data_IF_520171414303
#
_entry.id   IF_520171414303
#
_cell.length_a   1.000
_cell.length_b   1.000
_cell.length_c   1.000
_cell.angle_alpha   90.00
_cell.angle_beta   90.00
_cell.angle_gamma   90.00
#
_symmetry.space_group_name_H-M   'P 1'
#
loop_
_entity.id
_entity.type
_entity.pdbx_description
1 polymer ?
#
# COMPACT_ATOMS: atom_id res chain seq x y z
N UNK A 1 -55.19 -13.36 -50.39
CA UNK A 1 -53.73 -13.49 -50.38
C UNK A 1 -53.36 -12.62 -50.94
N UNK A 2 -52.81 -11.98 -49.86
CA UNK A 2 -52.68 -10.13 -49.84
C UNK A 2 -51.25 -9.88 -50.45
N UNK A 3 -51.19 -8.54 -51.40
CA UNK A 3 -50.35 -7.87 -51.60
C UNK A 3 -48.73 -7.97 -51.47
N UNK A 4 -48.33 -7.99 -53.35
CA UNK A 4 -47.03 -7.33 -53.28
C UNK A 4 -47.17 -6.05 -54.30
N UNK A 5 -46.68 -5.09 -54.00
CA UNK A 5 -46.07 -3.93 -54.58
C UNK A 5 -44.51 -3.94 -54.70
N UNK A 6 -43.87 -3.92 -55.78
CA UNK A 6 -43.40 -2.75 -56.87
C UNK A 6 -41.56 -2.63 -55.72
N UNK A 7 -40.58 -3.31 -57.09
CA UNK A 7 -39.55 -2.89 -57.01
C UNK A 7 -39.12 -1.06 -56.91
N UNK A 8 -37.56 -0.79 -56.18
CA UNK A 8 -36.95 0.35 -56.53
C UNK A 8 -35.79 0.52 -56.36
N UNK A 9 -34.58 0.74 -57.32
CA UNK A 9 -33.59 -0.10 -57.76
C UNK A 9 -32.32 0.63 -56.83
N UNK A 10 -31.81 0.22 -56.81
CA UNK A 10 -29.84 0.61 -56.84
C UNK A 10 -29.46 1.77 -55.88
N UNK A 11 -28.23 1.43 -54.95
CA UNK A 11 -27.12 1.92 -55.43
C UNK A 11 -26.02 1.30 -54.79
N UNK A 12 -25.21 0.61 -55.04
CA UNK A 12 -24.07 -0.05 -54.30
C UNK A 12 -22.68 1.23 -53.94
N UNK A 13 -22.70 1.24 -52.54
CA UNK A 13 -21.25 1.70 -52.33
C UNK A 13 -20.70 1.28 -51.40
N UNK A 14 -19.91 1.00 -51.53
CA UNK A 14 -18.65 0.19 -50.93
C UNK A 14 -17.83 0.91 -49.36
N UNK A 15 -18.60 0.37 -48.11
CA UNK A 15 -18.14 0.46 -47.11
C UNK A 15 -17.27 -0.80 -46.40
N UNK A 16 -16.29 -0.44 -46.19
CA UNK A 16 -15.53 -1.75 -45.56
C UNK A 16 -16.09 -2.09 -44.21
N UNK A 17 -16.40 -3.56 -43.80
CA UNK A 17 -16.15 -4.30 -43.02
C UNK A 17 -15.66 -3.33 -41.83
N UNK A 18 -16.14 -2.64 -40.64
CA UNK A 18 -15.27 -2.64 -39.37
C UNK A 18 -15.74 -3.69 -38.64
N UNK A 19 -14.98 -5.01 -38.51
CA UNK A 19 -14.42 -5.67 -37.68
C UNK A 19 -14.82 -5.29 -36.59
N UNK A 20 -15.07 -6.04 -35.41
CA UNK A 20 -15.50 -5.65 -33.71
C UNK A 20 -13.78 -5.12 -33.31
N UNK A 21 -14.02 -4.54 -32.09
CA UNK A 21 -12.84 -4.50 -31.00
C UNK A 21 -13.78 -3.84 -30.11
N UNK A 22 -14.25 -4.99 -29.12
CA UNK A 22 -14.23 -5.03 -28.03
C UNK A 22 -13.24 -6.02 -27.75
N UNK A 23 -12.29 -4.78 -26.85
CA UNK A 23 -10.98 -5.41 -26.34
C UNK A 23 -10.59 -4.53 -25.55
N UNK A 24 -10.41 -4.85 -23.77
CA UNK A 24 -9.29 -3.98 -23.12
C UNK A 24 -8.37 -3.01 -23.34
N UNK A 25 -8.72 -1.86 -23.58
CA UNK A 25 -7.39 -1.00 -23.49
C UNK A 25 -6.86 -0.39 -22.29
N UNK A 26 -6.37 -1.35 -21.43
CA UNK A 26 -5.19 -0.97 -20.68
C UNK A 26 -3.60 -0.06 -20.93
N UNK A 27 -3.70 1.12 -20.67
CA UNK A 27 -2.79 2.03 -20.91
C UNK A 27 -1.45 1.00 -20.30
N UNK A 28 -0.63 1.01 -21.18
CA UNK A 28 0.90 1.04 -20.78
C UNK A 28 2.01 2.06 -20.17
N UNK A 29 3.08 1.42 -19.50
CA UNK A 29 3.97 1.81 -18.68
C UNK A 29 4.10 3.28 -19.52
N UNK A 30 4.31 3.19 -20.36
CA UNK A 30 5.05 4.52 -20.92
C UNK A 30 3.77 5.92 -21.30
N UNK A 31 2.81 5.36 -21.37
CA UNK A 31 1.50 5.93 -21.70
C UNK A 31 1.24 6.89 -20.72
N UNK A 32 1.05 5.81 -19.25
CA UNK A 32 0.99 5.92 -17.75
C UNK A 32 2.27 6.92 -17.43
N UNK A 33 3.39 6.61 -17.78
CA UNK A 33 4.38 7.98 -17.26
C UNK A 33 4.35 9.49 -17.99
N UNK A 34 3.45 9.28 -19.55
CA UNK A 34 3.30 10.70 -20.12
C UNK A 34 2.03 11.14 -19.48
N UNK A 35 1.02 10.26 -19.38
CA UNK A 35 -0.51 10.58 -18.34
C UNK A 35 0.01 11.40 -17.39
N UNK A 36 1.46 10.98 -16.81
CA UNK A 36 2.07 11.57 -15.17
C UNK A 36 2.74 12.57 -15.31
N UNK A 37 3.18 12.52 -16.40
CA UNK A 37 3.78 13.95 -16.75
C UNK A 37 3.12 15.07 -17.56
N UNK A 38 2.14 14.58 -18.48
CA UNK A 38 1.10 15.71 -19.02
C UNK A 38 0.54 15.87 -17.65
N UNK A 39 -0.23 15.26 -16.40
CA UNK A 39 -0.92 15.74 -15.20
C UNK A 39 0.26 16.70 -14.67
N UNK A 40 1.20 16.47 -14.26
CA UNK A 40 2.31 17.18 -13.51
C UNK A 40 2.60 18.73 -14.33
N UNK A 41 2.68 18.34 -15.64
CA UNK A 41 2.56 19.31 -16.76
C UNK A 41 1.39 20.55 -16.33
N UNK A 42 0.38 20.18 -16.23
CA UNK A 42 -0.87 21.32 -16.89
C UNK A 42 -1.33 21.39 -15.57
N UNK A 43 -1.37 20.50 -14.17
CA UNK A 43 -1.37 21.22 -12.84
C UNK A 43 -0.26 22.38 -12.19
N UNK A 44 1.08 22.38 -12.80
CA UNK A 44 1.86 23.38 -12.63
C UNK A 44 2.04 24.91 -13.20
N UNK A 45 0.89 24.58 -14.14
CA UNK A 45 0.90 25.34 -15.31
C UNK A 45 -0.16 26.68 -13.92
N UNK A 46 0.60 28.09 -14.14
CA UNK A 46 0.26 28.88 -13.15
C UNK A 46 -0.98 29.76 -13.40
N UNK A 47 -1.17 29.34 -14.99
CA UNK A 47 -2.51 30.61 -15.71
C UNK A 47 -3.81 29.49 -15.38
N UNK A 48 -3.80 28.31 -15.59
CA UNK A 48 -4.56 27.25 -15.47
C UNK A 48 -5.65 27.01 -13.92
N UNK A 49 -4.86 27.49 -13.28
CA UNK A 49 -5.65 27.47 -11.69
C UNK A 49 -6.72 28.04 -10.78
N UNK A 50 -7.11 28.93 -11.57
CA UNK A 50 -8.19 30.30 -10.97
C UNK A 50 -9.54 30.02 -11.62
N UNK A 51 -9.84 29.70 -13.11
CA UNK A 51 -11.14 30.20 -13.53
C UNK A 51 -11.15 28.64 -14.72
N UNK A 52 -10.99 27.73 -14.70
CA UNK A 52 -10.94 26.77 -15.69
C UNK A 52 -12.03 25.16 -15.36
N UNK A 53 -13.18 25.14 -15.90
CA UNK A 53 -13.59 24.24 -15.81
C UNK A 53 -13.80 22.62 -15.62
N UNK A 54 -13.84 22.39 -14.73
CA UNK A 54 -13.50 20.49 -15.13
C UNK A 54 -13.24 19.50 -16.33
N UNK A 55 -14.10 19.73 -17.35
CA UNK A 55 -14.30 19.20 -18.13
C UNK A 55 -12.78 20.37 -19.40
N UNK A 56 -12.64 21.04 -19.40
CA UNK A 56 -11.45 21.92 -19.92
C UNK A 56 -9.85 21.14 -19.76
N UNK A 57 -9.80 21.34 -18.31
CA UNK A 57 -8.90 20.72 -17.58
C UNK A 57 -8.69 19.45 -17.85
N UNK A 58 -9.41 18.45 -18.46
CA UNK A 58 -9.11 17.13 -18.55
C UNK A 58 -8.70 17.04 -20.20
N UNK A 59 -9.41 17.77 -20.98
CA UNK A 59 -9.29 18.16 -22.28
C UNK A 59 -7.80 18.55 -22.58
N UNK A 60 -7.17 19.35 -21.56
CA UNK A 60 -5.93 19.68 -21.76
C UNK A 60 -4.98 18.72 -20.95
N UNK A 61 -5.11 17.44 -20.72
CA UNK A 61 -4.01 16.65 -20.25
C UNK A 61 -4.16 15.77 -21.38
N UNK A 62 -5.73 15.47 -21.95
CA UNK A 62 -5.84 15.12 -23.14
C UNK A 62 -4.82 15.01 -24.82
N UNK A 63 -5.06 16.55 -24.37
CA UNK A 63 -3.95 16.79 -25.59
C UNK A 63 -2.69 16.61 -25.70
N UNK A 64 -2.29 17.02 -24.11
CA UNK A 64 -0.52 17.64 -24.17
C UNK A 64 -0.43 15.48 -24.16
N UNK A 65 -1.23 14.75 -23.29
CA UNK A 65 -0.77 12.97 -23.37
C UNK A 65 -1.18 12.71 -25.17
N UNK A 66 -2.11 13.12 -26.28
CA UNK A 66 -2.03 12.56 -26.96
C UNK A 66 -0.73 12.98 -28.07
N UNK A 67 0.07 14.21 -27.84
CA UNK A 67 0.87 14.71 -28.32
C UNK A 67 2.21 13.72 -28.50
N UNK A 68 2.10 13.62 -27.24
CA UNK A 68 3.46 13.20 -26.67
C UNK A 68 3.92 12.05 -26.40
N UNK A 69 2.94 11.06 -27.34
CA UNK A 69 3.14 8.81 -26.63
C UNK A 69 3.87 8.71 -27.94
N UNK A 70 5.01 8.48 -27.34
CA UNK A 70 6.06 7.12 -28.33
C UNK A 70 5.12 6.01 -28.17
N UNK A 71 5.08 5.74 -29.99
CA UNK A 71 4.67 4.46 -30.44
C UNK A 71 5.71 3.24 -29.84
N UNK A 72 5.42 2.91 -28.57
CA UNK A 72 6.09 1.15 -27.98
C UNK A 72 5.00 1.09 -26.82
N UNK A 73 4.29 -0.13 -27.15
CA UNK A 73 3.54 -1.57 -26.79
C UNK A 73 4.46 -2.03 -26.32
N UNK A 74 5.22 -1.79 -24.78
CA UNK A 74 5.82 -2.73 -24.18
C UNK A 74 4.93 -3.74 -22.87
N UNK A 75 5.52 -4.84 -23.31
CA UNK A 75 4.63 -5.99 -22.27
C UNK A 75 5.06 -5.27 -21.07
N UNK A 76 3.30 -5.21 -20.28
CA UNK A 76 3.85 -5.07 -19.04
C UNK A 76 3.98 -5.94 -17.92
N UNK A 77 5.04 -5.40 -17.18
CA UNK A 77 5.23 -6.44 -15.43
C UNK A 77 3.92 -6.88 -15.11
N UNK A 78 3.33 -7.91 -14.74
CA UNK A 78 1.81 -8.20 -14.05
C UNK A 78 1.80 -6.88 -12.54
N UNK A 79 3.28 -7.04 -12.02
CA UNK A 79 3.37 -6.50 -10.80
C UNK A 79 3.10 -4.63 -10.48
N UNK A 80 3.65 -4.17 -12.00
CA UNK A 80 3.69 -2.52 -11.96
C UNK A 80 1.79 -2.49 -11.98
N UNK A 81 1.00 -3.27 -12.74
CA UNK A 81 -0.04 -3.25 -12.73
C UNK A 81 -0.92 -3.03 -11.68
N UNK A 82 0.12 -3.77 -10.47
CA UNK A 82 -0.52 -4.23 -9.36
C UNK A 82 -0.10 -2.93 -8.56
N UNK A 83 0.99 -2.20 -8.70
CA UNK A 83 1.70 -0.61 -7.48
C UNK A 83 0.29 0.23 -8.42
N UNK A 84 -0.26 0.65 -10.02
CA UNK A 84 -0.89 1.49 -10.17
C UNK A 84 -2.19 1.16 -9.98
N UNK A 85 -2.95 0.10 -9.64
CA UNK A 85 -3.88 -0.17 -9.05
C UNK A 85 -3.91 -0.09 -7.20
N UNK A 86 -2.84 -0.31 -7.17
CA UNK A 86 -2.56 0.32 -5.44
C UNK A 86 -2.82 1.53 -5.49
N UNK A 87 -2.27 2.42 -6.06
CA UNK A 87 -1.94 4.19 -6.12
C UNK A 87 -3.70 4.65 -6.36
N UNK A 88 -4.24 4.05 -7.86
CA UNK A 88 -5.50 4.62 -8.00
C UNK A 88 -6.50 4.65 -6.46
N UNK A 89 -6.80 3.55 -5.95
CA UNK A 89 -7.56 3.26 -5.18
C UNK A 89 -6.88 3.85 -3.64
N UNK A 90 -5.54 4.07 -3.21
CA UNK A 90 -5.14 5.36 -2.22
C UNK A 90 -5.59 6.53 -2.69
N UNK A 91 -5.83 7.32 -3.83
CA UNK A 91 -6.31 8.44 -4.26
C UNK A 91 -7.60 8.34 -3.87
N UNK A 92 -8.64 7.39 -5.08
CA UNK A 92 -9.98 7.19 -4.41
C UNK A 92 -9.92 7.52 -3.04
N UNK A 93 -9.56 6.46 -2.12
CA UNK A 93 -9.93 7.14 -0.65
C UNK A 93 -9.19 8.08 -0.03
N UNK A 94 -8.17 8.42 -0.54
CA UNK A 94 -7.67 10.10 0.07
C UNK A 94 -8.55 11.01 -0.29
N UNK A 95 -9.27 11.37 -1.99
CA UNK A 95 -10.11 12.33 -1.76
C UNK A 95 -11.36 11.73 -1.29
N UNK A 96 -12.25 10.86 -0.85
CA UNK A 96 -13.10 10.71 0.14
C UNK A 96 -12.81 11.33 1.57
N UNK A 97 -11.58 11.07 1.88
CA UNK A 97 -11.65 11.52 3.51
C UNK A 97 -11.10 12.85 3.55
N UNK A 98 -10.80 13.31 1.98
CA UNK A 98 -10.63 14.93 1.87
C UNK A 98 -12.27 15.72 1.60
N UNK A 99 -12.91 14.67 1.20
CA UNK A 99 -14.37 15.50 1.05
C UNK A 99 -15.22 15.55 2.81
N UNK A 100 -14.59 14.47 3.38
CA UNK A 100 -14.96 14.51 5.03
C UNK A 100 -14.87 15.72 5.92
N UNK A 101 -15.76 16.47 6.29
CA UNK A 101 -15.25 17.43 7.11
C UNK A 101 -14.83 16.95 8.70
N UNK A 102 -12.95 17.64 8.49
CA UNK A 102 -12.61 17.23 9.85
C UNK A 102 -12.49 16.17 10.65
N UNK A 103 -11.19 15.25 10.82
CA UNK A 103 -10.70 13.89 11.74
C UNK A 103 -10.00 14.45 13.02
N UNK A 104 -10.38 13.38 13.98
CA UNK A 104 -10.05 14.05 15.39
C UNK A 104 -8.47 13.34 15.38
N UNK A 105 -7.81 14.79 15.48
CA UNK A 105 -6.46 14.98 15.38
C UNK A 105 -5.68 14.36 16.86
N UNK A 106 -6.54 14.78 17.73
CA UNK A 106 -5.95 14.53 18.82
C UNK A 106 -6.06 12.94 19.69
N UNK A 107 -6.32 11.51 18.85
CA UNK A 107 -6.52 10.56 19.70
C UNK A 107 -4.73 9.79 18.52
N UNK A 108 -4.30 9.04 19.06
CA UNK A 108 -3.31 8.62 18.89
C UNK A 108 -3.20 7.51 17.54
N UNK A 109 -4.46 6.71 17.58
CA UNK A 109 -5.14 5.69 16.83
C UNK A 109 -5.75 6.47 15.42
N UNK A 110 -6.31 7.39 15.96
CA UNK A 110 -7.13 8.00 14.29
C UNK A 110 -6.37 8.05 13.62
N UNK A 111 -5.41 9.13 12.85
CA UNK A 111 -4.31 9.52 11.91
C UNK A 111 -3.98 8.32 11.49
N UNK A 112 -3.40 6.96 12.11
CA UNK A 112 -2.89 5.37 11.98
C UNK A 112 -3.95 4.69 11.28
N UNK A 113 -5.31 4.79 11.68
CA UNK A 113 -6.84 3.82 11.19
C UNK A 113 -6.93 4.55 10.30
N UNK A 114 -7.21 5.96 9.99
CA UNK A 114 -7.56 6.90 8.79
C UNK A 114 -7.06 6.89 8.11
N UNK A 115 -5.88 6.85 8.28
CA UNK A 115 -4.69 7.21 6.72
C UNK A 115 -4.03 6.22 6.54
N UNK A 116 -2.99 5.97 7.53
CA UNK A 116 -2.28 4.86 7.27
C UNK A 116 -2.63 3.03 6.78
N UNK A 117 -3.42 3.00 7.74
CA UNK A 117 -3.81 1.42 7.11
C UNK A 117 -5.00 1.36 6.34
N UNK A 118 -5.55 2.19 5.71
CA UNK A 118 -6.27 1.60 4.33
C UNK A 118 -5.02 1.66 3.20
N UNK A 119 -4.15 2.44 3.02
CA UNK A 119 -2.69 2.70 2.26
C UNK A 119 -2.27 1.39 1.80
N UNK A 120 -2.21 0.46 3.57
CA UNK A 120 -1.75 -1.08 3.34
C UNK A 120 -2.32 -1.93 2.98
N UNK A 121 -3.83 -1.29 3.57
CA UNK A 121 -4.91 -2.48 3.18
C UNK A 121 -4.93 -2.83 1.71
N UNK A 122 -5.36 -1.73 1.06
CA UNK A 122 -5.02 -1.73 -0.59
C UNK A 122 -3.97 -2.24 -0.66
N UNK A 123 -2.74 -2.29 -0.62
CA UNK A 123 -1.39 -2.67 -1.02
C UNK A 123 -1.66 -4.09 -1.16
N UNK A 124 -2.08 -4.86 0.49
CA UNK A 124 -2.36 -6.50 0.68
C UNK A 124 -3.31 -6.49 -0.26
N UNK A 125 -4.77 -6.21 -0.36
CA UNK A 125 -5.39 -6.74 -1.36
C UNK A 125 -5.25 -7.43 -2.96
N UNK A 126 -4.23 -6.54 -3.09
CA UNK A 126 -3.52 -6.20 -4.80
C UNK A 126 -2.84 -7.05 -5.03
N UNK A 127 -1.71 -7.13 -3.65
CA UNK A 127 0.00 -7.62 -4.01
C UNK A 127 -0.08 -9.36 -3.99
N UNK A 128 -1.42 -9.69 -2.88
CA UNK A 128 -2.14 -11.19 -2.44
C UNK A 128 -0.90 -12.04 -2.13
N UNK A 129 0.81 -11.61 -2.13
CA UNK A 129 1.60 -12.16 -1.38
C UNK A 129 1.56 -11.78 0.06
N UNK A 130 1.36 -10.87 0.53
CA UNK A 130 0.90 -10.39 1.62
C UNK A 130 -0.31 -10.03 2.56
N UNK A 131 -0.24 -11.02 3.48
CA UNK A 131 -1.57 -10.57 4.26
C UNK A 131 -1.55 -9.93 5.09
N UNK A 132 -1.91 -8.59 5.41
CA UNK A 132 -2.08 -8.24 6.39
C UNK A 132 -2.36 -8.10 7.45
N UNK A 133 -2.58 -8.17 8.82
CA UNK A 133 -3.86 -8.29 9.84
C UNK A 133 -3.49 -7.45 11.21
N UNK A 134 -4.94 -6.64 11.31
CA UNK A 134 -5.28 -5.63 12.07
C UNK A 134 -6.26 -5.63 13.38
N UNK A 135 -5.82 -5.99 14.40
CA UNK A 135 -7.22 -6.81 15.17
C UNK A 135 -7.82 -5.68 15.78
N UNK A 136 -9.37 -5.64 14.84
CA UNK A 136 -10.19 -4.92 15.54
C UNK A 136 -10.73 -5.42 16.48
N UNK A 137 -10.85 -4.67 18.02
CA UNK A 137 -11.98 -5.11 18.58
C UNK A 137 -12.73 -4.32 18.36
N UNK A 138 -14.02 -4.88 18.04
CA UNK A 138 -15.39 -4.13 18.02
C UNK A 138 -15.67 -4.11 18.96
N UNK A 139 -15.71 -2.42 20.14
CA UNK A 139 -16.46 -2.75 21.33
C UNK A 139 -18.19 -2.31 20.67
N UNK A 140 -19.02 -2.91 20.68
CA UNK A 140 -20.51 -2.72 20.98
C UNK A 140 -20.63 -1.47 21.52
N UNK A 141 -20.38 -0.11 21.39
CA UNK A 141 -21.53 0.69 21.95
C UNK A 141 -23.06 0.55 21.77
N UNK A 142 -23.86 -0.47 22.83
CA UNK A 142 -25.14 -0.48 22.75
C UNK A 142 -25.57 1.32 22.88
N UNK A 143 -25.73 2.16 21.93
CA UNK A 143 -26.69 3.19 22.11
C UNK A 143 -27.79 3.05 21.01
N UNK A 144 -28.95 2.98 22.21
CA UNK A 144 -30.31 2.66 21.77
C UNK A 144 -30.43 3.81 21.00
N UNK A 145 -31.66 3.42 20.26
CA UNK A 145 -32.40 4.45 19.23
C UNK A 145 -31.98 5.83 18.50
N UNK A 146 -32.80 5.55 17.09
CA UNK A 146 -33.12 6.53 15.49
C UNK A 146 -31.28 5.90 14.60
N UNK A 147 -31.63 5.41 13.81
CA UNK A 147 -31.54 5.65 12.34
C UNK A 147 -30.12 6.54 12.13
N UNK A 148 -28.74 6.07 11.57
CA UNK A 148 -27.77 6.87 10.77
C UNK A 148 -26.51 7.01 11.65
N UNK A 149 -26.13 6.49 12.27
CA UNK A 149 -24.81 6.67 12.72
C UNK A 149 -23.94 5.23 13.12
N UNK A 150 -24.40 4.14 11.86
CA UNK A 150 -23.40 2.83 11.87
C UNK A 150 -22.06 3.84 11.25
N UNK A 151 -20.94 3.69 12.05
CA UNK A 151 -19.56 3.48 11.52
C UNK A 151 -18.75 4.95 12.19
N UNK A 152 -18.35 4.62 13.62
CA UNK A 152 -16.89 4.83 14.24
C UNK A 152 -16.76 3.92 15.78
N UNK A 153 -16.63 2.82 15.56
CA UNK A 153 -15.91 2.36 16.80
C UNK A 153 -14.47 1.15 15.78
N UNK A 154 -13.63 2.08 15.51
CA UNK A 154 -12.18 0.80 15.35
C UNK A 154 -11.65 1.27 16.62
N UNK A 155 -12.04 0.76 17.66
CA UNK A 155 -11.21 0.27 18.88
C UNK A 155 -10.34 -0.69 19.12
N UNK A 156 -8.75 -0.30 18.98
CA UNK A 156 -7.67 -0.88 19.03
C UNK A 156 -7.30 -1.97 17.70
N UNK A 157 -6.06 -1.61 17.21
CA UNK A 157 -5.77 -2.26 15.87
C UNK A 157 -4.43 -3.38 16.54
N UNK A 158 -4.14 -4.00 17.46
CA UNK A 158 -2.99 -4.67 17.63
C UNK A 158 -3.40 -6.49 17.15
N UNK A 159 -2.42 -6.65 16.40
CA UNK A 159 -2.07 -7.86 16.45
C UNK A 159 -1.04 -8.61 17.19
N UNK A 160 -1.28 -9.67 17.83
CA UNK A 160 -0.02 -10.72 18.71
C UNK A 160 1.00 -10.98 17.41
N UNK A 161 2.21 -10.63 17.83
CA UNK A 161 3.44 -11.30 17.36
C UNK A 161 3.86 -13.03 18.02
N UNK A 162 3.44 -13.89 16.75
CA UNK A 162 3.72 -15.27 16.98
C UNK A 162 4.81 -15.23 17.59
N UNK A 163 6.01 -15.19 16.02
CA UNK A 163 7.87 -15.25 16.24
C UNK A 163 8.12 -14.91 17.69
N UNK A 164 7.73 -13.66 18.36
CA UNK A 164 8.37 -13.28 19.67
C UNK A 164 8.00 -14.29 20.82
N UNK A 165 6.68 -14.93 20.65
CA UNK A 165 6.51 -16.15 21.78
C UNK A 165 7.04 -16.61 21.17
N UNK A 166 7.55 -17.61 20.17
CA UNK A 166 8.30 -18.67 19.98
C UNK A 166 10.02 -18.27 19.82
N UNK A 167 10.90 -17.26 20.09
CA UNK A 167 11.72 -17.26 20.01
C UNK A 167 12.64 -17.24 21.28
N UNK A 168 11.49 -16.74 22.52
CA UNK A 168 11.54 -17.27 23.11
C UNK A 168 11.59 -18.60 24.39
N UNK A 169 11.12 -19.34 23.43
CA UNK A 169 11.02 -20.36 23.90
C UNK A 169 12.39 -21.20 24.54
N UNK A 170 12.43 -21.68 25.83
CA UNK A 170 14.18 -22.22 26.52
C UNK A 170 13.86 -23.61 26.50
N UNK A 171 14.18 -24.49 25.77
CA UNK A 171 14.11 -25.98 25.25
C UNK A 171 14.05 -26.44 26.97
N UNK A 172 12.93 -27.31 27.28
CA UNK A 172 13.00 -27.77 28.83
C UNK A 172 12.36 -27.01 29.77
N UNK A 173 11.87 -25.80 29.59
CA UNK A 173 11.28 -24.96 30.66
C UNK A 173 9.66 -25.08 30.08
N UNK A 174 9.13 -25.54 30.92
CA UNK A 174 7.73 -26.08 30.46
C UNK A 174 6.82 -24.30 31.06
N UNK A 175 6.80 -23.63 31.42
CA UNK A 175 6.34 -22.49 32.30
C UNK A 175 7.13 -21.25 31.43
N UNK A 176 6.97 -20.52 30.31
CA UNK A 176 7.71 -19.14 29.93
C UNK A 176 6.46 -18.16 30.48
N UNK A 177 6.89 -17.64 31.75
CA UNK A 177 5.62 -16.34 31.75
C UNK A 177 6.20 -15.26 30.98
N UNK A 178 6.49 -15.14 29.60
CA UNK A 178 7.15 -14.55 28.54
C UNK A 178 6.17 -13.46 28.20
N UNK A 179 6.02 -11.89 28.45
CA UNK A 179 5.36 -10.77 27.98
C UNK A 179 4.91 -11.17 26.52
N UNK A 180 3.76 -11.14 26.51
CA UNK A 180 2.89 -10.98 24.90
C UNK A 180 3.20 -9.86 24.03
N UNK A 181 4.26 -9.77 23.04
CA UNK A 181 4.31 -8.52 22.09
C UNK A 181 2.97 -8.62 21.24
N UNK A 182 2.43 -7.16 21.16
CA UNK A 182 1.51 -6.97 19.75
C UNK A 182 1.71 -5.81 19.04
N UNK A 183 1.47 -5.58 17.83
CA UNK A 183 1.77 -4.57 16.97
C UNK A 183 0.48 -4.18 16.25
N UNK A 184 0.83 -2.66 15.86
CA UNK A 184 -0.15 -1.85 15.48
C UNK A 184 -0.91 -2.96 13.74
N UNK A 185 -0.12 -3.50 13.73
CA UNK A 185 -0.27 -4.30 12.37
C UNK A 185 0.92 -5.23 12.19
N UNK A 186 0.61 -6.51 11.30
CA UNK A 186 1.13 -7.78 11.17
C UNK A 186 1.00 -7.98 9.43
N UNK A 187 2.01 -8.01 8.93
CA UNK A 187 2.07 -8.99 7.34
C UNK A 187 2.61 -9.83 7.26
N UNK A 188 2.33 -10.89 6.91
CA UNK A 188 2.39 -12.43 6.68
C UNK A 188 2.43 -13.02 5.45
N UNK A 189 3.60 -13.49 5.05
CA UNK A 189 3.84 -14.34 3.79
C UNK A 189 3.88 -15.84 4.40
N UNK A 190 2.98 -16.61 3.66
CA UNK A 190 3.15 -18.00 3.97
C UNK A 190 3.25 -18.58 5.46
N UNK A 191 2.60 -17.75 6.57
CA UNK A 191 2.58 -17.78 7.62
C UNK A 191 3.88 -17.02 8.57
N UNK A 192 4.75 -16.34 8.20
CA UNK A 192 6.13 -16.12 8.43
C UNK A 192 5.87 -14.17 8.21
N UNK A 193 6.00 -13.54 9.33
CA UNK A 193 6.07 -12.35 9.92
C UNK A 193 6.81 -11.32 9.10
N UNK A 194 6.68 -11.03 7.62
CA UNK A 194 7.75 -10.18 7.45
C UNK A 194 7.44 -8.63 7.05
N UNK A 195 6.05 -8.07 7.94
CA UNK A 195 6.09 -6.82 7.91
C UNK A 195 5.41 -6.61 9.20
N UNK A 196 5.98 -5.61 9.58
CA UNK A 196 5.79 -5.37 11.68
C UNK A 196 5.25 -3.79 11.31
N UNK A 197 4.45 -3.72 12.45
CA UNK A 197 3.77 -2.01 12.40
C UNK A 197 3.43 -1.17 13.69
N UNK A 198 4.20 -0.06 13.58
CA UNK A 198 3.87 0.26 15.19
C UNK A 198 3.62 1.69 14.82
N UNK A 199 2.55 2.55 15.73
CA UNK A 199 1.98 3.87 15.61
C UNK A 199 2.65 4.64 17.21
N UNK A 200 3.71 5.60 16.64
CA UNK A 200 4.33 6.36 18.21
C UNK A 200 3.15 7.32 18.69
N UNK A 201 2.38 7.87 18.25
CA UNK A 201 1.27 8.85 18.96
C UNK A 201 0.58 9.65 18.00
N UNK A 202 -0.25 10.76 18.40
CA UNK A 202 -1.01 11.54 17.21
C UNK A 202 -0.29 11.94 16.52
N UNK A 203 -1.02 12.62 15.33
CA UNK A 203 -0.60 13.31 14.59
C UNK A 203 0.21 14.75 14.32
N UNK A 204 0.09 15.33 15.45
CA UNK A 204 1.03 16.47 15.54
C UNK A 204 1.79 16.85 16.43
N UNK A 205 1.72 15.72 17.36
CA UNK A 205 2.09 16.10 18.46
C UNK A 205 3.32 14.60 18.91
N UNK A 206 4.54 14.17 18.94
CA UNK A 206 5.77 13.22 18.93
C UNK A 206 5.66 13.53 20.80
N UNK A 207 5.91 12.51 21.38
CA UNK A 207 6.07 11.93 22.80
C UNK A 207 7.29 11.20 22.26
N UNK A 208 8.55 11.68 22.41
CA UNK A 208 10.04 11.31 21.89
C UNK A 208 10.08 10.05 22.99
N UNK A 209 10.09 9.58 24.29
CA UNK A 209 9.74 8.57 25.34
C UNK A 209 9.06 7.68 24.46
N UNK A 210 7.87 7.82 24.45
CA UNK A 210 7.09 6.38 23.61
C UNK A 210 7.65 5.80 22.33
N UNK A 211 8.21 7.40 21.12
CA UNK A 211 8.20 6.94 20.24
C UNK A 211 9.78 5.94 19.96
N UNK A 212 10.89 6.30 20.84
CA UNK A 212 12.03 5.51 21.02
C UNK A 212 11.80 4.01 21.48
N UNK A 213 10.40 4.15 22.71
CA UNK A 213 10.22 2.68 23.46
C UNK A 213 9.46 1.71 22.13
N UNK A 214 8.41 2.17 21.19
CA UNK A 214 8.32 1.87 19.63
C UNK A 214 9.68 1.65 18.99
N UNK A 215 10.17 2.10 19.05
CA UNK A 215 10.96 2.17 17.76
C UNK A 215 11.92 0.67 18.43
N UNK A 216 12.18 0.79 20.29
CA UNK A 216 12.93 -0.74 20.29
C UNK A 216 11.90 -1.81 20.12
N UNK A 217 10.51 -1.76 20.75
CA UNK A 217 9.61 -2.91 20.58
C UNK A 217 9.83 -3.33 18.84
N UNK A 218 9.66 -2.56 17.85
CA UNK A 218 10.01 -2.90 16.40
C UNK A 218 11.43 -3.53 16.37
N UNK A 219 12.51 -3.22 16.80
CA UNK A 219 13.60 -3.93 16.48
C UNK A 219 13.56 -5.64 17.51
N UNK A 220 12.92 -5.20 18.50
CA UNK A 220 13.32 -6.33 19.17
C UNK A 220 11.99 -7.15 18.21
N UNK A 221 10.64 -7.36 17.76
CA UNK A 221 9.95 -7.89 16.92
C UNK A 221 10.82 -8.23 15.67
N UNK A 222 10.86 -7.60 15.17
CA UNK A 222 11.55 -8.01 13.80
C UNK A 222 12.87 -8.91 13.64
N UNK A 223 13.54 -8.53 14.49
CA UNK A 223 14.84 -9.47 15.21
C UNK A 223 14.51 -10.89 15.54
N UNK A 224 13.12 -11.04 16.50
CA UNK A 224 13.08 -11.67 16.37
C UNK A 224 11.82 -12.68 15.63
N UNK A 225 11.64 -12.10 14.91
CA UNK A 225 10.96 -12.80 13.69
C UNK A 225 11.89 -13.14 12.63
N UNK A 226 12.77 -12.93 12.43
CA UNK A 226 13.90 -13.28 11.69
C UNK A 226 14.66 -14.33 12.32
N UNK A 227 14.35 -14.41 13.30
CA UNK A 227 15.33 -15.40 13.97
C UNK A 227 14.54 -16.67 14.05
N UNK A 228 13.11 -16.87 14.67
CA UNK A 228 12.24 -17.23 14.09
C UNK A 228 11.93 -18.06 12.68
N UNK A 229 12.83 -17.81 12.00
CA UNK A 229 12.39 -18.13 10.30
C UNK A 229 13.49 -18.65 9.41
N UNK A 230 15.16 -18.34 10.48
CA UNK A 230 15.96 -18.54 10.32
C UNK A 230 16.50 -20.08 10.85
N UNK A 231 15.73 -20.33 11.81
CA UNK A 231 15.58 -21.31 13.06
C UNK A 231 14.94 -22.45 12.37
N UNK A 232 13.74 -22.37 11.14
CA UNK A 232 13.34 -23.58 10.87
C UNK A 232 14.55 -24.34 9.21
N UNK A 233 15.15 -23.60 8.95
CA UNK A 233 16.42 -23.59 8.17
C UNK A 233 17.24 -23.85 8.64
N UNK A 234 18.10 -24.77 9.91
CA UNK A 234 19.57 -24.85 10.59
C UNK A 234 20.53 -25.33 9.50
N UNK A 235 20.23 -26.34 8.36
CA UNK A 235 21.08 -26.92 7.17
C UNK A 235 21.10 -25.94 5.93
N UNK A 236 20.65 -24.37 5.97
CA UNK A 236 20.81 -23.53 5.10
C UNK A 236 22.24 -22.88 4.86
N UNK A 237 22.52 -22.77 3.84
CA UNK A 237 23.93 -21.50 4.03
C UNK A 237 23.57 -20.54 4.65
N UNK A 238 25.25 -19.63 5.23
CA UNK A 238 24.95 -18.67 5.64
C UNK A 238 24.38 -17.25 4.70
N UNK A 239 25.16 -17.56 3.34
CA UNK A 239 24.41 -16.91 1.90
C UNK A 239 22.95 -17.53 1.78
N UNK A 240 22.66 -18.06 2.65
CA UNK A 240 20.87 -18.39 2.20
C UNK A 240 20.13 -17.51 3.05
N UNK A 241 21.19 -17.44 4.30
CA UNK A 241 20.18 -16.61 5.27
C UNK A 241 20.12 -15.51 5.32
N UNK A 242 21.30 -14.54 4.90
CA UNK A 242 21.34 -13.28 4.52
C UNK A 242 20.41 -12.58 3.47
N UNK A 243 19.72 -13.51 2.59
CA UNK A 243 18.33 -13.49 1.79
C UNK A 243 17.69 -12.92 2.52
N UNK A 244 16.93 -13.77 3.37
CA UNK A 244 15.88 -13.21 4.68
C UNK A 244 16.47 -12.19 5.53
N UNK A 245 14.81 -11.25 5.00
CA UNK A 245 14.74 -9.89 6.11
C UNK A 245 13.56 -9.60 6.65
N UNK A 246 13.01 -9.13 7.27
CA UNK A 246 11.55 -8.79 7.74
C UNK A 246 11.76 -6.82 7.96
N UNK A 247 10.59 -6.65 7.35
CA UNK A 247 10.18 -5.28 7.26
C UNK A 247 9.33 -4.76 8.19
N UNK A 248 9.96 -3.58 8.78
CA UNK A 248 9.16 -2.88 10.02
C UNK A 248 8.65 -1.43 9.31
N UNK A 249 7.69 -1.00 9.76
CA UNK A 249 7.20 0.12 9.15
C UNK A 249 6.59 1.16 10.50
N UNK A 250 7.26 2.23 10.98
CA UNK A 250 7.02 2.95 12.09
C UNK A 250 6.41 4.49 11.88
N UNK A 251 5.31 4.68 12.53
CA UNK A 251 4.60 5.82 12.16
C UNK A 251 4.60 6.91 13.46
N UNK A 252 5.35 7.67 13.00
CA UNK A 252 5.62 8.80 14.18
C UNK A 252 4.84 10.67 13.39
N UNK A 253 4.31 10.78 14.17
CA UNK A 253 3.37 11.70 13.89
C UNK A 253 2.60 11.69 12.44
N UNK A 254 3.08 12.35 11.39
CA UNK A 254 1.95 12.20 9.77
C UNK A 254 3.46 11.72 9.22
N UNK A 255 4.55 11.07 9.49
CA UNK A 255 5.19 10.73 8.95
C UNK A 255 5.85 9.10 9.01
N UNK A 256 5.80 8.24 8.09
CA UNK A 256 5.68 6.78 8.13
C UNK A 256 7.24 6.54 7.19
N UNK A 257 8.01 5.67 8.18
CA UNK A 257 9.67 5.30 7.88
C UNK A 257 8.96 3.77 7.60
N UNK A 258 9.72 3.25 6.88
CA UNK A 258 10.41 1.42 6.39
C UNK A 258 11.65 1.57 6.48
N UNK A 259 11.08 0.28 7.23
CA UNK A 259 13.10 -0.41 8.08
C UNK A 259 12.98 -1.87 7.29
N UNK A 260 14.23 -2.47 7.02
CA UNK A 260 14.41 -3.42 6.84
C UNK A 260 15.56 -4.22 7.56
N UNK A 261 15.31 -4.94 8.24
CA UNK A 261 16.06 -5.91 9.27
C UNK A 261 16.66 -6.86 8.47
N UNK A 262 17.93 -7.42 8.62
CA UNK A 262 18.96 -8.32 7.77
C UNK A 262 19.80 -9.04 8.52
N UNK A 263 20.15 -9.96 8.18
CA UNK A 263 21.47 -10.85 8.36
C UNK A 263 22.37 -9.90 8.10
N UNK A 264 23.65 -9.14 8.45
CA UNK A 264 25.02 -8.60 7.65
C UNK A 264 25.92 -9.62 7.92
N UNK A 265 26.34 -10.20 9.22
CA UNK A 265 27.62 -11.00 9.26
C UNK A 265 27.02 -12.27 9.94
N UNK A 266 27.87 -13.55 10.26
CA UNK A 266 27.31 -14.56 11.30
C UNK A 266 26.90 -14.17 12.64
N UNK A 267 27.03 -13.03 12.96
CA UNK A 267 26.77 -12.83 14.38
C UNK A 267 25.96 -10.93 14.37
N UNK A 268 25.87 -10.42 13.46
CA UNK A 268 25.72 -8.83 13.27
C UNK A 268 23.95 -8.88 12.28
N UNK A 269 23.11 -8.73 12.98
CA UNK A 269 21.97 -7.76 12.27
C UNK A 269 22.31 -6.58 11.96
N UNK A 270 21.65 -6.28 10.84
CA UNK A 270 21.41 -4.95 10.04
C UNK A 270 20.21 -4.13 10.33
N UNK A 271 19.98 -3.12 10.50
CA UNK A 271 18.43 -2.63 10.28
C UNK A 271 18.91 -0.85 9.55
N UNK A 272 18.05 -1.27 8.25
CA UNK A 272 18.48 -0.39 7.72
C UNK A 272 17.17 0.74 7.03
N UNK A 273 17.19 1.96 7.45
CA UNK A 273 16.20 2.91 6.81
C UNK A 273 16.14 2.25 5.10
N UNK A 274 14.68 2.19 4.47
CA UNK A 274 14.48 2.13 3.24
C UNK A 274 13.67 3.84 2.36
N UNK A 275 13.25 3.96 2.70
CA UNK A 275 12.46 5.31 2.84
C UNK A 275 11.15 5.88 3.88
N UNK A 276 10.88 6.83 3.85
CA UNK A 276 10.20 7.54 4.68
C UNK A 276 9.78 8.42 3.95
N UNK A 277 7.87 8.88 4.57
CA UNK A 277 7.09 9.17 3.80
C UNK A 277 6.70 10.55 4.49
N UNK A 278 5.77 11.23 4.28
CA UNK A 278 4.86 12.00 4.85
C UNK A 278 3.63 12.17 4.28
N UNK A 279 2.68 11.41 4.92
CA UNK A 279 0.98 11.49 4.71
C UNK A 279 0.49 12.34 4.46
N UNK A 280 -0.44 12.94 3.72
CA UNK A 280 -0.72 14.36 3.24
C UNK A 280 -2.42 14.02 3.88
N UNK A 281 -2.69 15.30 4.35
CA UNK A 281 -4.33 15.52 5.40
C UNK A 281 -4.75 16.14 5.06
N UNK A 282 -4.10 17.18 4.03
CA UNK A 282 -5.26 18.01 3.46
C UNK A 282 -4.66 17.90 1.73
N UNK A 283 -5.79 18.46 1.10
CA UNK A 283 -5.71 18.24 -0.50
C UNK A 283 -4.13 19.16 -1.01
N UNK A 284 -3.74 19.81 -0.40
CA UNK A 284 -2.82 21.00 -0.96
C UNK A 284 -1.38 20.47 -0.52
N UNK A 285 -1.17 19.59 0.47
CA UNK A 285 -0.61 18.57 0.59
C UNK A 285 -0.46 17.22 -0.32
N UNK A 286 -1.20 16.86 -0.90
CA UNK A 286 -1.68 15.88 -1.88
C UNK A 286 -0.30 15.24 -3.05
N UNK A 287 0.53 16.14 -2.91
CA UNK A 287 1.90 15.69 -3.75
C UNK A 287 3.14 14.63 -2.83
N UNK A 288 2.81 15.33 -1.73
CA UNK A 288 3.43 14.06 -0.76
C UNK A 288 3.14 12.64 -1.01
N UNK A 289 1.68 12.44 -1.22
CA UNK A 289 1.69 10.98 -1.53
C UNK A 289 2.23 9.85 -2.55
N UNK A 290 3.78 10.59 -3.72
CA UNK A 290 4.61 10.34 -4.40
C UNK A 290 5.53 9.77 -3.53
N UNK A 291 5.91 10.06 -2.42
CA UNK A 291 6.96 9.53 -1.00
C UNK A 291 6.38 7.98 -0.45
N UNK A 292 5.07 8.31 -0.86
CA UNK A 292 4.03 7.12 0.01
C UNK A 292 4.00 6.11 -1.44
N UNK A 293 4.19 6.46 -2.12
CA UNK A 293 3.94 4.98 -3.77
C UNK A 293 5.72 5.00 -3.76
N UNK A 294 6.44 5.50 -3.66
CA UNK A 294 7.64 5.26 -3.85
C UNK A 294 8.14 4.09 -2.38
N UNK A 295 7.61 4.60 -1.23
CA UNK A 295 7.72 3.28 -0.31
C UNK A 295 6.99 2.05 -0.19
N UNK A 296 5.68 2.27 -1.36
CA UNK A 296 4.97 1.07 -1.30
C UNK A 296 5.82 0.42 -2.50
N UNK A 297 6.44 0.96 -3.47
CA UNK A 297 7.39 0.54 -4.68
C UNK A 297 8.15 -0.35 -3.95
N UNK A 298 8.75 0.36 -3.17
CA UNK A 298 10.28 0.13 -2.70
C UNK A 298 9.82 -1.49 -1.86
N UNK A 299 8.71 -1.70 -0.64
CA UNK A 299 8.64 -2.49 -0.22
C UNK A 299 7.79 -3.60 -1.27
N UNK A 300 7.17 -3.24 -1.98
CA UNK A 300 7.01 -4.60 -3.33
C UNK A 300 8.14 -4.80 -4.26
N UNK A 301 9.34 -3.76 -4.86
CA UNK A 301 10.26 -4.64 -5.20
C UNK A 301 11.38 -5.35 -4.50
N UNK A 302 11.49 -5.70 -2.87
CA UNK A 302 11.78 -5.83 -1.81
C UNK A 302 11.51 -7.48 -1.90
N UNK A 303 10.45 -7.45 -2.09
CA UNK A 303 9.36 -9.09 -2.07
C UNK A 303 9.81 -9.55 -2.87
N UNK A 304 9.77 -8.94 -4.22
CA UNK A 304 10.20 -9.67 -5.45
C UNK A 304 11.87 -10.81 -5.32
N UNK A 305 12.55 -9.84 -4.33
CA UNK A 305 14.01 -10.48 -4.11
C UNK A 305 13.85 -12.52 -3.18
N UNK A 306 12.59 -11.99 -2.51
CA UNK A 306 12.57 -13.37 -1.77
C UNK A 306 11.63 -14.54 -2.45
N UNK A 307 11.13 -14.23 -3.75
CA UNK A 307 10.58 -15.30 -4.44
C UNK A 307 11.81 -16.22 -5.31
N UNK A 308 13.05 -15.75 -5.14
CA UNK A 308 13.73 -16.01 -6.45
C UNK A 308 14.62 -17.15 -5.15
N UNK A 309 14.88 -17.08 -3.93
CA UNK A 309 15.49 -17.70 -2.77
C UNK A 309 14.99 -19.11 -2.65
N UNK A 310 12.93 -18.92 -2.74
CA UNK A 310 12.76 -20.36 -3.03
C UNK A 310 12.97 -21.31 -4.00
N UNK A 311 14.06 -21.14 -4.86
CA UNK A 311 14.07 -21.65 -6.18
C UNK A 311 15.31 -22.38 -5.67
N UNK A 312 16.11 -22.07 -5.13
CA UNK A 312 17.52 -22.39 -4.48
C UNK A 312 17.26 -23.21 -3.44
N UNK A 313 16.02 -23.58 -2.68
CA UNK A 313 15.96 -24.44 -1.48
C UNK A 313 15.78 -25.49 -1.85
#
# INVERSE_FOLDING_TARGET
MNNAPSEITLAITTSKKSAGREGNLNYSSAEDLQLCKSWLKISQNSVVGADQESPAFWESIREHFTENLEESRCERNPKEKDLFSTVAITMTDFWGLFMRQNFNRGHERTFWVEYVVPIFKHFSIINKEIVLSWQVRSLLIKYVYNILTLFKLLVRCESKVLSHSSSQMVPGVWNNTNEKLFADGIGRENGFEVIIMESSGPHSTEYIDHSMGDTQKLITMTNNSLRDEILKYQNASFDTAKGLSVFSIQCICDKITLMKTSLCTSSMWQIIELRSATIPVTWDARVNMVGTFELLATLQASSLKYNTIDVFI
#
